data_IF_733988615537
#
_entry.id   IF_733988615537
#
_cell.length_a   1.000
_cell.length_b   1.000
_cell.length_c   1.000
_cell.angle_alpha   90.00
_cell.angle_beta   90.00
_cell.angle_gamma   90.00
#
_symmetry.space_group_name_H-M   'P 1'
#
loop_
_entity.id
_entity.type
_entity.pdbx_description
1 polymer ?
#
# COMPACT_ATOMS: atom_id res chain seq x y z
N UNK A 1 8.19 16.61 -3.61
CA UNK A 1 7.46 15.66 -2.56
C UNK A 1 5.96 14.71 -2.86
N UNK A 2 6.22 13.70 -2.77
CA UNK A 2 4.77 13.13 -3.03
C UNK A 2 4.63 12.84 -2.02
N UNK A 3 2.74 12.56 -2.06
CA UNK A 3 1.61 12.01 -1.18
C UNK A 3 0.97 10.60 -1.63
N UNK A 4 1.43 9.94 -0.86
CA UNK A 4 0.61 8.40 -1.25
C UNK A 4 -0.75 8.06 -0.71
N UNK A 5 -1.49 8.04 -1.15
CA UNK A 5 -2.56 7.30 -0.45
C UNK A 5 -2.34 5.68 0.02
N UNK A 6 -2.32 5.67 1.46
CA UNK A 6 -2.04 4.29 1.78
C UNK A 6 -2.72 3.70 2.44
N UNK A 7 -3.64 2.39 1.81
CA UNK A 7 -4.31 1.83 2.14
C UNK A 7 -3.83 0.22 2.71
N UNK A 8 -4.12 0.05 3.68
CA UNK A 8 -3.76 -1.33 4.65
C UNK A 8 -4.59 -2.40 5.38
N UNK A 9 -4.33 -3.42 5.24
CA UNK A 9 -5.61 -4.26 5.98
C UNK A 9 -4.62 -4.53 7.26
N UNK A 10 -5.21 -4.14 8.23
CA UNK A 10 -4.25 -4.29 9.73
C UNK A 10 -4.49 -5.57 10.29
N UNK A 11 -4.69 -6.57 9.96
CA UNK A 11 -4.66 -8.09 10.20
C UNK A 11 -4.00 -8.70 9.18
N UNK A 12 -3.25 -8.46 7.82
CA UNK A 12 -2.71 -9.31 6.98
C UNK A 12 -1.22 -9.03 7.87
N UNK A 13 -0.89 -10.31 7.34
CA UNK A 13 0.65 -10.36 7.50
C UNK A 13 0.85 -10.23 8.95
N UNK A 14 -0.11 -11.17 9.97
CA UNK A 14 0.16 -11.29 11.36
C UNK A 14 0.19 -9.45 11.85
N UNK A 15 -0.06 -8.74 11.44
CA UNK A 15 -0.36 -7.27 12.00
C UNK A 15 1.05 -6.58 11.21
N UNK A 16 1.26 -6.65 10.51
CA UNK A 16 3.28 -6.47 9.87
C UNK A 16 2.73 -5.00 9.90
N UNK A 17 1.76 -4.15 9.51
CA UNK A 17 1.23 -2.80 8.93
C UNK A 17 1.58 -2.06 10.42
N UNK A 18 0.52 -2.47 11.45
CA UNK A 18 0.09 -1.79 12.49
C UNK A 18 2.03 -2.05 13.47
N UNK A 19 1.83 -2.38 13.44
CA UNK A 19 3.55 -3.40 14.08
C UNK A 19 4.59 -2.94 13.83
N UNK A 20 4.75 -2.28 12.25
CA UNK A 20 5.83 -1.74 11.65
C UNK A 20 5.62 -0.12 11.20
N UNK A 21 4.96 0.05 11.32
CA UNK A 21 4.20 1.80 10.95
C UNK A 21 5.38 2.60 10.96
N UNK A 22 6.13 2.71 11.77
CA UNK A 22 7.08 4.18 12.19
C UNK A 22 8.01 3.79 10.92
N UNK A 23 8.74 2.42 10.80
CA UNK A 23 9.75 2.12 10.09
C UNK A 23 9.01 1.96 8.76
N UNK A 24 7.77 1.62 7.93
CA UNK A 24 7.15 2.05 6.72
C UNK A 24 7.09 3.55 7.04
N UNK A 25 6.54 4.27 7.66
CA UNK A 25 6.48 5.68 7.15
C UNK A 25 7.70 6.60 6.85
N UNK A 26 9.12 5.83 8.02
CA UNK A 26 10.48 6.89 7.60
C UNK A 26 11.21 6.07 6.46
N UNK A 27 10.76 4.86 6.28
CA UNK A 27 11.79 4.37 4.95
C UNK A 27 10.67 5.39 3.54
N UNK A 28 9.60 5.56 3.67
CA UNK A 28 8.97 6.34 2.50
C UNK A 28 9.29 8.22 3.08
N UNK A 29 9.53 8.33 3.76
CA UNK A 29 9.74 9.96 4.16
C UNK A 29 11.16 9.99 3.69
N UNK A 30 11.91 8.94 3.55
CA UNK A 30 13.64 9.08 3.52
C UNK A 30 13.58 9.49 2.04
N UNK A 31 12.43 9.05 1.32
CA UNK A 31 12.53 9.59 -0.06
C UNK A 31 11.46 10.55 -0.73
N UNK A 32 11.53 11.01 0.46
CA UNK A 32 10.50 12.44 -0.05
C UNK A 32 8.35 12.28 -0.42
N UNK A 33 7.83 10.45 0.46
CA UNK A 33 6.71 10.31 -0.12
C UNK A 33 5.92 10.26 1.57
N UNK A 34 5.01 11.21 1.15
CA UNK A 34 4.22 11.43 2.38
C UNK A 34 3.06 10.39 2.67
N UNK A 35 3.09 10.09 3.53
CA UNK A 35 1.80 8.99 3.72
C UNK A 35 0.73 9.19 4.04
N UNK A 36 -0.78 9.02 3.66
CA UNK A 36 -2.11 8.99 3.86
C UNK A 36 -2.56 8.01 4.87
N UNK A 37 -2.95 7.41 5.47
CA UNK A 37 -3.14 6.77 6.08
C UNK A 37 -4.46 5.65 6.03
N UNK A 38 -5.27 5.36 5.87
CA UNK A 38 -6.14 4.85 5.68
C UNK A 38 -6.41 3.29 5.77
N UNK A 39 -7.23 2.67 6.65
CA UNK A 39 -7.15 1.61 7.50
C UNK A 39 -8.44 0.69 6.61
N UNK A 40 -8.55 -0.45 5.93
CA UNK A 40 -9.65 -1.14 5.25
C UNK A 40 -10.32 -1.44 6.97
N UNK A 41 -11.85 -0.93 6.63
CA UNK A 41 -13.13 -1.75 7.22
C UNK A 41 -14.09 -2.04 6.70
N UNK A 42 -15.45 -2.21 7.03
CA UNK A 42 -16.23 -2.88 6.92
C UNK A 42 -17.16 -2.20 5.57
N UNK A 43 -16.79 -0.80 6.41
CA UNK A 43 -17.60 0.16 5.24
C UNK A 43 -15.98 1.15 4.68
N UNK A 44 -15.52 1.23 3.62
CA UNK A 44 -14.65 1.79 2.57
C UNK A 44 -15.21 2.41 1.67
N UNK A 45 -16.05 3.03 2.17
CA UNK A 45 -16.30 4.23 1.43
C UNK A 45 -15.84 5.48 1.17
N UNK A 46 -14.78 5.96 2.71
CA UNK A 46 -14.23 7.03 2.55
C UNK A 46 -12.97 7.01 1.86
N UNK A 47 -12.50 5.32 1.96
CA UNK A 47 -11.37 5.51 1.03
C UNK A 47 -11.47 5.20 -0.42
N UNK A 48 -12.83 5.13 -1.08
CA UNK A 48 -13.09 5.17 -2.14
C UNK A 48 -13.21 6.67 -2.38
N UNK A 49 -13.48 7.29 -1.68
CA UNK A 49 -13.52 9.22 -1.76
C UNK A 49 -12.62 9.75 -2.06
N UNK A 50 -11.44 8.69 -0.80
CA UNK A 50 -9.63 10.14 -0.85
C UNK A 50 -9.45 9.30 -2.28
N UNK A 51 -9.57 8.44 -3.20
CA UNK A 51 -8.96 8.11 -4.07
C UNK A 51 -9.14 9.24 -4.94
N UNK A 52 -10.24 10.00 -4.87
CA UNK A 52 -11.06 11.26 -6.21
C UNK A 52 -10.13 11.74 -5.46
N UNK A 53 -9.04 12.34 -4.70
CA UNK A 53 -8.46 13.60 -3.85
C UNK A 53 -7.13 13.99 -5.03
N UNK A 54 -7.04 15.27 -5.39
CA UNK A 54 -6.36 15.93 -6.45
C UNK A 54 -4.87 16.25 -5.41
N UNK A 55 -4.84 15.84 -4.45
CA UNK A 55 -3.85 15.95 -3.76
C UNK A 55 -2.41 14.98 -3.60
N UNK A 56 -3.02 13.71 -4.22
CA UNK A 56 -2.38 12.49 -3.92
C UNK A 56 -1.79 12.29 -5.23
N UNK A 57 -0.32 11.73 -4.87
CA UNK A 57 0.16 11.67 -6.42
C UNK A 57 0.61 9.99 -6.74
N UNK A 58 0.14 9.03 -6.00
CA UNK A 58 0.12 7.48 -5.86
C UNK A 58 -1.10 6.86 -4.81
N UNK A 59 -0.97 5.73 -5.29
CA UNK A 59 -1.53 5.11 -4.45
C UNK A 59 -1.19 3.29 -3.36
N UNK A 60 -0.92 2.97 -2.47
CA UNK A 60 -0.58 2.14 -1.86
C UNK A 60 -1.53 0.71 -1.71
N UNK A 61 -0.90 -0.06 -1.92
CA UNK A 61 -2.21 -1.03 -1.25
C UNK A 61 -1.25 -2.15 -0.10
N UNK A 62 -1.48 -2.26 0.68
CA UNK A 62 -0.52 -3.34 1.81
C UNK A 62 -1.26 -4.26 2.87
N UNK A 63 -1.22 -5.27 2.04
CA UNK A 63 -1.90 -6.67 2.41
C UNK A 63 -1.60 -7.70 2.00
N UNK A 64 -2.46 -8.53 2.20
CA UNK A 64 -2.21 -9.88 1.44
C UNK A 64 -3.06 -9.89 0.09
N UNK A 65 -2.76 -10.59 -0.84
CA UNK A 65 -3.70 -10.63 -2.09
C UNK A 65 -4.87 -10.11 -2.51
N UNK A 66 -5.62 -10.74 -1.40
CA UNK A 66 -7.08 -10.33 -1.81
C UNK A 66 -7.40 -8.85 -1.24
N UNK A 67 -6.33 -8.10 -0.04
CA UNK A 67 -6.10 -6.34 -0.17
C UNK A 67 -5.56 -5.91 -1.42
N UNK A 68 -4.53 -6.41 -1.73
CA UNK A 68 -4.17 -5.95 -2.87
C UNK A 68 -4.87 -5.47 -4.21
N UNK A 69 -5.76 -6.73 -4.46
CA UNK A 69 -7.04 -7.00 -5.69
C UNK A 69 -8.03 -5.84 -5.54
N UNK A 70 -8.56 -6.15 -4.37
CA UNK A 70 -9.32 -5.64 -3.61
C UNK A 70 -8.82 -3.76 -4.30
N UNK A 71 -8.23 -3.37 -3.82
CA UNK A 71 -7.56 -2.24 -3.88
C UNK A 71 -7.54 -1.66 -5.32
N UNK A 72 -6.74 -2.32 -6.07
CA UNK A 72 -7.09 -2.46 -7.39
C UNK A 72 -7.76 -2.37 -8.04
N UNK A 73 -8.82 -3.42 -8.21
CA UNK A 73 -10.30 -3.53 -8.60
C UNK A 73 -11.04 -2.22 -8.13
N UNK A 74 -10.80 -1.40 -7.15
CA UNK A 74 -11.64 -0.28 -7.03
C UNK A 74 -11.24 0.75 -7.26
N UNK A 75 -9.95 0.89 -7.95
CA UNK A 75 -8.80 2.01 -8.82
C UNK A 75 -9.75 2.06 -10.00
N UNK A 76 -9.86 0.63 -10.35
CA UNK A 76 -9.96 0.14 -11.77
C UNK A 76 -12.04 1.23 -12.08
N UNK A 77 -12.77 0.81 -11.06
CA UNK A 77 -14.14 0.84 -11.39
C UNK A 77 -14.41 2.15 -11.09
N UNK A 78 -13.35 3.06 -10.06
CA UNK A 78 -13.46 4.45 -10.08
C UNK A 78 -13.07 5.20 -11.49
N UNK A 79 -12.35 4.60 -11.96
CA UNK A 79 -11.49 5.12 -13.24
C UNK A 79 -10.34 6.15 -12.67
N UNK A 80 -9.56 5.54 -11.84
CA UNK A 80 -8.65 5.90 -11.12
C UNK A 80 -7.25 5.80 -12.11
N UNK A 81 -6.58 7.05 -12.34
CA UNK A 81 -5.03 7.25 -12.95
C UNK A 81 -4.38 6.96 -12.36
N UNK A 82 -3.76 6.57 -11.16
CA UNK A 82 -2.71 7.36 -10.41
C UNK A 82 -2.16 5.83 -10.24
N UNK A 83 -0.62 6.23 -10.02
CA UNK A 83 0.34 4.55 -10.35
C UNK A 83 -0.10 3.85 -8.61
N UNK A 84 -0.12 2.52 -9.05
CA UNK A 84 -0.37 2.24 -8.08
C UNK A 84 0.93 1.18 -7.24
N UNK A 85 1.21 1.24 -6.31
CA UNK A 85 2.36 0.32 -5.65
C UNK A 85 1.68 -1.11 -4.74
N UNK A 86 2.40 -2.10 -4.16
CA UNK A 86 2.05 -2.84 -3.92
C UNK A 86 3.15 -3.01 -2.54
N UNK A 87 2.32 -3.34 -1.38
CA UNK A 87 3.22 -4.32 -0.56
C UNK A 87 2.80 -5.57 -0.02
N UNK A 88 3.01 -6.52 -0.55
CA UNK A 88 2.56 -7.83 -0.14
C UNK A 88 2.95 -8.11 1.18
N UNK A 89 1.98 -8.40 2.09
CA UNK A 89 2.31 -8.88 3.87
C UNK A 89 2.11 -10.46 4.03
N UNK A 90 1.94 -11.17 3.15
CA UNK A 90 0.67 -12.30 3.06
C UNK A 90 1.64 -13.05 3.58
N UNK A 91 2.89 -12.95 3.19
CA UNK A 91 4.12 -13.99 3.32
C UNK A 91 4.80 -14.23 4.68
N UNK A 92 4.74 -12.93 5.13
CA UNK A 92 5.33 -12.30 6.87
C UNK A 92 4.92 -13.35 7.62
N UNK A 93 3.87 -13.84 7.73
CA UNK A 93 3.38 -14.56 9.17
C UNK A 93 3.94 -15.97 9.11
N UNK A 94 5.01 -16.15 8.95
CA UNK A 94 6.08 -17.40 9.25
C UNK A 94 6.79 -17.03 9.54
N UNK A 95 6.99 -15.60 10.13
CA UNK A 95 8.63 -14.83 10.44
C UNK A 95 8.36 -14.62 11.90
N UNK A 96 7.55 -15.51 12.90
CA UNK A 96 6.82 -14.86 13.97
C UNK A 96 8.10 -13.87 15.14
N UNK A 97 9.55 -14.36 14.68
CA UNK A 97 10.24 -13.91 15.71
C UNK A 97 11.39 -12.86 14.84
N UNK A 98 10.85 -12.54 13.74
CA UNK A 98 11.24 -10.94 13.39
C UNK A 98 10.81 -9.50 14.14
N UNK A 99 11.59 -8.83 14.28
CA UNK A 99 11.53 -7.51 14.71
C UNK A 99 11.43 -7.02 13.88
N UNK A 100 12.30 -7.04 13.29
CA UNK A 100 12.50 -5.93 11.80
C UNK A 100 11.51 -5.89 10.89
N UNK A 101 11.49 -5.05 10.05
CA UNK A 101 10.64 -5.45 8.61
C UNK A 101 11.06 -6.14 7.69
N UNK A 102 10.56 -7.33 7.22
CA UNK A 102 10.98 -8.11 6.16
C UNK A 102 11.54 -7.79 4.85
N UNK A 103 12.89 -8.54 4.69
CA UNK A 103 13.66 -8.09 3.63
C UNK A 103 13.17 -7.56 2.54
N UNK A 104 11.88 -8.58 1.85
CA UNK A 104 11.11 -8.56 1.05
C UNK A 104 10.10 -7.55 0.64
N UNK A 105 9.58 -6.72 1.91
CA UNK A 105 9.00 -5.44 2.17
C UNK A 105 9.81 -4.43 2.10
N UNK A 106 11.34 -4.34 2.38
CA UNK A 106 12.53 -3.53 2.25
C UNK A 106 12.23 -2.62 0.92
N UNK A 107 12.21 -4.34 0.18
CA UNK A 107 13.25 -4.15 -1.25
C UNK A 107 11.23 -3.48 -2.10
N UNK A 108 10.35 -3.90 -1.63
CA UNK A 108 9.18 -3.58 -2.10
C UNK A 108 8.94 -2.15 -2.17
N UNK A 109 9.21 -1.57 -1.11
CA UNK A 109 9.31 -0.04 -0.69
C UNK A 109 10.04 0.93 -1.31
N UNK A 110 11.63 0.07 -1.48
CA UNK A 110 12.67 0.34 -2.60
C UNK A 110 11.53 0.76 -3.77
N UNK A 111 11.44 -0.27 -4.21
CA UNK A 111 11.18 -0.33 -5.57
C UNK A 111 9.92 0.62 -5.79
N UNK A 112 8.86 1.03 -5.19
CA UNK A 112 8.22 2.14 -5.45
C UNK A 112 8.43 3.09 -4.94
N UNK A 113 9.74 3.66 -4.03
CA UNK A 113 10.20 4.89 -4.07
C UNK A 113 10.90 5.37 -5.14
N UNK A 114 11.46 4.42 -6.27
CA UNK A 114 12.08 4.27 -7.34
C UNK A 114 11.41 4.51 -8.38
N UNK A 115 10.04 4.84 -8.40
CA UNK A 115 8.88 4.63 -9.20
C UNK A 115 8.19 3.45 -10.00
N UNK A 116 8.62 2.46 -9.80
CA UNK A 116 8.25 1.82 -10.34
C UNK A 116 7.18 1.08 -9.34
N UNK A 117 5.89 1.02 -10.37
CA UNK A 117 4.49 0.70 -9.54
C UNK A 117 3.97 0.02 -10.84
N UNK A 118 2.52 -0.18 -10.43
CA UNK A 118 1.89 -1.08 -11.75
C UNK A 118 1.20 -0.28 -11.85
N UNK A 119 0.33 -0.12 -13.61
CA UNK A 119 -0.37 0.74 -13.81
C UNK A 119 -1.79 -0.29 -14.21
N UNK A 120 -2.85 -0.02 -13.10
CA UNK A 120 -3.86 -0.62 -13.07
C UNK A 120 -4.68 -0.47 -13.86
N UNK A 121 -4.59 0.18 -14.91
CA UNK A 121 -5.73 0.99 -16.30
C UNK A 121 -5.55 -0.16 -17.12
N UNK A 122 -3.96 -1.18 -17.33
CA UNK A 122 -4.19 -1.75 -18.18
C UNK A 122 -3.94 -3.52 -17.76
N UNK A 123 -5.00 -3.41 -16.66
CA UNK A 123 -5.55 -4.87 -16.02
C UNK A 123 -4.61 -6.13 -15.72
N UNK A 124 -3.57 -5.97 -15.19
CA UNK A 124 -2.83 -6.77 -14.68
C UNK A 124 -2.51 -7.03 -13.21
N UNK A 125 -3.49 -7.04 -12.60
CA UNK A 125 -3.59 -7.07 -11.34
C UNK A 125 -3.70 -9.10 -11.36
N UNK A 126 -2.89 -9.46 -11.45
CA UNK A 126 -2.92 -10.74 -10.33
C UNK A 126 -1.97 -11.31 -10.44
#
# INVERSE_FOLDING_TARGET
>A
MKRALFIYNPLSGNRLVPRELDRIIEKFQENDIFLDMYRIAEDNSKIIEAMHRKDIDMIIGAGGDGTIGNVANWMIKEGIKLPYGTLGTGTCNNFTHNIDIPEDMEKAIHIICQGHSYNVDVGIVN
#
